data_IF_052738766144
#
_entry.id   IF_052738766144
#
_cell.length_a   1.000
_cell.length_b   1.000
_cell.length_c   1.000
_cell.angle_alpha   90.00
_cell.angle_beta   90.00
_cell.angle_gamma   90.00
#
_symmetry.space_group_name_H-M   'P 1'
#
loop_
_entity.id
_entity.type
_entity.pdbx_description
1 polymer ?
#
# COMPACT_ATOMS: atom_id res chain seq x y z
N UNK A 1 6.08 44.48 -33.13
CA UNK A 1 5.80 43.70 -32.52
C UNK A 1 5.46 43.73 -31.08
N UNK A 2 3.96 43.08 -30.87
CA UNK A 2 3.13 43.28 -29.60
C UNK A 2 3.44 42.23 -28.70
N UNK A 3 4.73 41.89 -27.87
CA UNK A 3 4.72 41.45 -26.99
C UNK A 3 3.64 41.04 -25.60
N UNK A 4 3.03 39.75 -25.23
CA UNK A 4 1.68 39.77 -25.08
C UNK A 4 2.29 39.13 -23.98
N UNK A 5 2.66 40.11 -22.98
CA UNK A 5 2.30 39.12 -21.06
C UNK A 5 1.39 38.61 -21.05
N UNK A 6 1.87 37.31 -20.60
CA UNK A 6 0.79 36.19 -20.35
C UNK A 6 0.83 36.24 -18.97
N UNK A 7 0.11 36.88 -18.46
CA UNK A 7 -0.02 37.28 -16.81
C UNK A 7 -0.27 35.38 -16.68
N UNK A 8 0.36 34.72 -15.53
CA UNK A 8 -0.15 33.37 -15.37
C UNK A 8 -0.23 33.15 -14.05
N UNK A 9 -1.64 33.30 -13.72
CA UNK A 9 -2.24 33.08 -12.32
C UNK A 9 -1.92 31.93 -11.51
N UNK A 10 -1.36 31.31 -10.93
CA UNK A 10 -0.51 30.98 -9.69
C UNK A 10 -1.67 30.37 -8.69
N UNK A 11 -2.16 28.93 -8.35
CA UNK A 11 -2.60 29.00 -6.90
C UNK A 11 -1.45 28.85 -6.51
N UNK A 12 -1.21 29.29 -4.95
CA UNK A 12 -0.28 29.39 -3.95
C UNK A 12 -0.75 28.89 -2.73
N UNK A 13 -0.04 27.20 -2.99
CA UNK A 13 -0.52 26.29 -1.46
C UNK A 13 0.68 26.84 -0.45
N UNK A 14 0.90 28.14 -0.10
CA UNK A 14 1.54 28.83 0.92
C UNK A 14 1.96 27.93 2.18
N UNK A 15 0.69 27.02 2.79
CA UNK A 15 1.18 26.49 3.99
C UNK A 15 1.69 24.73 3.54
N UNK A 16 2.01 24.28 2.31
CA UNK A 16 2.60 23.05 2.06
C UNK A 16 4.46 23.12 1.73
N UNK A 17 5.35 22.82 2.75
CA UNK A 17 6.71 22.59 2.74
C UNK A 17 6.93 22.85 1.22
N UNK A 18 8.12 24.03 1.09
CA UNK A 18 8.80 24.69 0.23
C UNK A 18 9.29 23.51 -0.54
N UNK A 19 10.30 22.88 0.24
CA UNK A 19 10.81 21.33 -0.96
C UNK A 19 9.96 20.48 -0.04
N UNK A 20 9.72 18.98 -1.16
CA UNK A 20 9.36 18.24 -0.59
C UNK A 20 10.01 16.81 0.10
N UNK A 21 11.09 16.66 -0.22
CA UNK A 21 12.01 15.86 1.07
C UNK A 21 12.30 16.49 2.33
N UNK A 22 11.52 17.86 2.43
CA UNK A 22 11.63 18.09 3.77
C UNK A 22 10.01 17.61 4.63
N UNK A 23 9.48 16.59 4.20
CA UNK A 23 8.12 16.24 4.65
C UNK A 23 8.75 15.14 4.75
N UNK A 24 7.76 14.66 6.68
CA UNK A 24 7.65 13.98 7.82
C UNK A 24 8.31 12.49 6.68
N UNK A 25 7.77 11.49 6.26
CA UNK A 25 8.18 10.66 5.22
C UNK A 25 9.74 10.49 5.12
N UNK A 26 10.19 11.55 4.39
CA UNK A 26 11.54 11.37 4.12
C UNK A 26 12.23 11.39 5.38
N UNK A 27 12.15 12.12 6.19
CA UNK A 27 12.80 11.75 7.33
C UNK A 27 12.71 10.46 8.24
N UNK A 28 11.55 9.53 7.91
CA UNK A 28 11.14 8.64 8.50
C UNK A 28 12.08 7.13 7.54
N UNK A 29 12.17 7.59 6.42
CA UNK A 29 12.66 7.05 5.32
C UNK A 29 14.27 7.23 5.73
N UNK A 30 14.55 8.02 6.02
CA UNK A 30 16.22 8.50 6.25
C UNK A 30 17.09 7.78 7.56
N UNK A 31 15.89 7.89 9.30
CA UNK A 31 15.99 7.27 9.96
C UNK A 31 16.03 5.43 10.26
N UNK A 32 15.45 4.87 9.60
CA UNK A 32 15.08 3.58 8.99
C UNK A 32 14.62 2.79 10.56
N UNK A 33 13.76 3.85 11.24
CA UNK A 33 13.20 3.04 12.95
C UNK A 33 12.35 1.98 12.30
N UNK A 34 12.88 0.66 12.72
CA UNK A 34 11.18 -0.43 12.17
C UNK A 34 10.31 -0.59 13.04
N UNK A 35 10.49 0.01 13.82
CA UNK A 35 8.81 0.00 14.49
C UNK A 35 7.99 0.92 13.95
N UNK A 36 8.41 2.24 14.15
CA UNK A 36 7.81 3.47 12.98
C UNK A 36 7.88 2.89 11.84
N UNK A 37 8.83 2.57 10.84
CA UNK A 37 8.36 2.22 9.59
C UNK A 37 7.52 1.38 9.29
N UNK A 38 7.55 0.22 10.05
CA UNK A 38 6.71 -1.05 10.12
C UNK A 38 5.03 -0.44 10.39
N UNK A 39 5.06 0.39 11.52
CA UNK A 39 3.75 1.25 11.62
C UNK A 39 3.29 1.85 10.25
N UNK A 40 4.48 2.41 9.72
CA UNK A 40 3.83 3.63 8.62
C UNK A 40 3.33 3.04 7.14
N UNK A 41 3.79 1.77 6.52
CA UNK A 41 3.98 1.49 5.43
C UNK A 41 3.93 -0.16 5.61
N UNK A 42 3.82 -1.37 6.72
CA UNK A 42 3.51 -1.99 6.92
C UNK A 42 4.52 -3.20 6.27
N UNK A 43 5.88 -2.54 5.93
CA UNK A 43 7.02 -2.99 5.51
C UNK A 43 8.05 -2.87 6.61
N UNK A 44 9.32 -3.78 6.73
CA UNK A 44 10.64 -3.40 6.90
C UNK A 44 11.08 -2.42 6.36
N UNK A 45 11.74 -1.82 6.84
CA UNK A 45 13.04 -1.08 5.92
C UNK A 45 13.52 -1.65 4.59
N UNK A 46 13.93 -3.02 4.89
CA UNK A 46 14.72 -4.14 3.93
C UNK A 46 13.55 -4.44 2.88
N UNK A 47 12.40 -4.90 3.57
CA UNK A 47 11.16 -5.12 2.30
C UNK A 47 10.73 -4.50 1.92
N UNK A 48 10.53 -3.16 2.20
CA UNK A 48 10.60 -1.78 1.39
C UNK A 48 11.68 -1.60 0.39
N UNK A 49 12.63 -2.08 0.78
CA UNK A 49 14.13 -2.12 -0.43
C UNK A 49 13.90 -2.71 -1.43
N UNK A 50 13.19 -4.12 -1.05
CA UNK A 50 13.31 -5.09 -1.91
C UNK A 50 12.00 -4.73 -3.12
N UNK A 51 10.92 -4.65 -2.03
CA UNK A 51 9.59 -4.30 -3.19
C UNK A 51 10.16 -2.64 -4.10
N UNK A 52 10.61 -1.78 -3.68
CA UNK A 52 10.69 -0.56 -4.37
C UNK A 52 11.81 -0.93 -5.56
N UNK A 53 13.18 -1.86 -5.28
CA UNK A 53 13.51 -2.34 -6.64
C UNK A 53 13.15 -2.42 -7.79
N UNK A 54 12.29 -3.20 -7.19
CA UNK A 54 10.81 -4.21 -8.04
C UNK A 54 10.03 -2.90 -8.79
N UNK A 55 9.48 -2.22 -8.35
CA UNK A 55 8.39 -1.48 -8.48
C UNK A 55 8.79 -0.40 -9.50
N UNK A 56 10.10 0.41 -9.22
CA UNK A 56 10.78 1.36 -9.66
C UNK A 56 10.79 1.25 -11.20
N UNK A 57 10.38 0.03 -11.40
CA UNK A 57 10.67 -0.67 -12.98
C UNK A 57 8.69 0.01 -13.79
N UNK A 58 7.95 -0.42 -13.05
CA UNK A 58 6.31 -0.04 -13.62
C UNK A 58 5.85 1.34 -12.95
N UNK A 59 6.90 1.66 -11.74
CA UNK A 59 6.30 3.60 -11.89
C UNK A 59 7.33 4.49 -12.51
N UNK A 60 6.51 5.05 -14.02
CA UNK A 60 6.97 6.24 -14.68
C UNK A 60 7.16 7.09 -14.14
N UNK A 61 8.18 8.18 -13.92
CA UNK A 61 8.10 9.77 -13.83
C UNK A 61 8.58 10.08 -14.88
N UNK A 62 7.26 10.49 -15.61
CA UNK A 62 7.19 10.78 -17.06
C UNK A 62 7.19 12.73 -16.79
N UNK A 63 8.11 13.63 -17.11
CA UNK A 63 7.89 14.65 -17.71
C UNK A 63 7.13 14.46 -19.16
N UNK A 64 6.01 14.84 -19.68
CA UNK A 64 4.88 14.78 -20.89
C UNK A 64 5.95 14.87 -22.01
N UNK A 65 6.05 13.98 -23.22
CA UNK A 65 6.76 14.40 -24.08
C UNK A 65 6.38 16.05 -24.98
N UNK A 66 7.57 16.42 -24.92
CA UNK A 66 7.10 18.04 -25.81
C UNK A 66 6.47 19.50 -24.87
N UNK A 67 6.40 19.48 -23.93
CA UNK A 67 5.83 20.12 -22.67
C UNK A 67 7.06 20.32 -21.40
N UNK A 68 7.81 21.26 -21.79
CA UNK A 68 8.73 21.08 -19.95
C UNK A 68 7.15 21.86 -19.32
N UNK A 69 6.19 21.23 -18.40
CA UNK A 69 5.27 21.54 -17.82
C UNK A 69 6.04 21.67 -16.57
N UNK A 70 5.24 21.94 -15.22
CA UNK A 70 6.04 22.26 -14.09
C UNK A 70 6.08 20.53 -13.55
N UNK A 71 7.86 20.25 -13.03
CA UNK A 71 7.96 19.43 -12.58
C UNK A 71 7.13 18.35 -11.43
N UNK A 72 7.06 17.25 -11.68
CA UNK A 72 6.39 16.80 -10.73
C UNK A 72 6.49 17.02 -8.84
N UNK A 73 5.54 16.99 -8.08
CA UNK A 73 5.31 17.87 -7.07
C UNK A 73 6.06 15.66 -6.40
N UNK A 74 6.01 15.07 -6.20
CA UNK A 74 6.33 13.80 -5.90
C UNK A 74 7.62 13.11 -6.81
N UNK A 75 8.93 13.88 -6.95
CA UNK A 75 9.95 13.48 -7.94
C UNK A 75 10.32 12.13 -7.46
N UNK A 76 10.72 11.30 -6.06
CA UNK A 76 11.29 10.04 -6.03
C UNK A 76 10.28 9.11 -5.80
N UNK A 77 10.75 7.80 -6.55
CA UNK A 77 9.50 6.89 -6.84
C UNK A 77 9.69 5.92 -5.68
N UNK A 78 10.61 5.70 -4.34
CA UNK A 78 10.18 5.79 -3.59
C UNK A 78 9.13 6.05 -2.33
N UNK A 79 8.96 8.03 -2.56
CA UNK A 79 7.83 8.17 -1.90
C UNK A 79 6.51 8.29 -2.45
N UNK A 80 6.46 7.88 -3.91
CA UNK A 80 4.80 7.70 -4.58
C UNK A 80 4.76 5.88 -3.86
N UNK A 81 5.95 4.52 -3.73
CA UNK A 81 5.75 3.39 -2.85
C UNK A 81 5.08 3.92 -1.90
N UNK A 82 5.47 4.90 -0.94
CA UNK A 82 5.47 5.26 0.18
C UNK A 82 4.18 5.65 0.51
N UNK A 83 3.84 6.60 -0.64
CA UNK A 83 2.33 6.88 -0.14
C UNK A 83 1.40 5.81 -0.62
N UNK A 84 1.40 5.35 -1.20
CA UNK A 84 0.59 3.71 -1.65
C UNK A 84 0.16 2.68 -0.64
N UNK A 85 1.83 2.37 0.15
CA UNK A 85 1.68 1.85 0.98
C UNK A 85 1.25 2.63 2.37
N UNK A 86 1.55 3.51 2.64
CA UNK A 86 0.68 4.18 4.03
C UNK A 86 -1.02 4.08 3.75
N UNK A 87 -1.08 4.88 2.28
CA UNK A 87 -2.78 4.70 2.52
C UNK A 87 -3.59 2.98 2.74
N UNK A 88 -2.93 1.91 2.06
CA UNK A 88 -3.10 0.98 2.84
C UNK A 88 -3.35 0.01 4.01
N UNK A 89 -2.44 0.75 4.77
CA UNK A 89 -1.78 0.43 5.94
C UNK A 89 -2.59 0.81 7.29
N UNK A 90 -3.13 1.72 6.38
CA UNK A 90 -4.10 2.87 7.61
C UNK A 90 -5.13 3.62 6.80
N UNK A 91 -6.61 3.48 8.12
CA UNK A 91 -7.46 4.22 7.46
C UNK A 91 -7.65 5.70 7.93
N UNK A 92 -6.22 6.39 7.17
CA UNK A 92 -6.04 7.76 8.03
C UNK A 92 -6.87 8.75 6.75
N UNK A 93 -7.04 10.24 7.26
CA UNK A 93 -8.19 10.61 6.13
C UNK A 93 -7.34 11.34 5.28
N UNK A 94 -7.71 11.74 4.28
CA UNK A 94 -6.19 12.26 3.08
C UNK A 94 -6.06 13.65 3.28
N UNK A 95 -6.48 14.23 4.26
CA UNK A 95 -5.80 15.38 4.89
C UNK A 95 -3.96 14.95 5.87
N UNK A 96 -4.42 13.65 6.29
CA UNK A 96 -2.91 13.35 7.14
C UNK A 96 -2.08 12.79 6.45
N UNK A 97 -2.76 12.53 5.33
CA UNK A 97 -1.30 11.86 4.32
C UNK A 97 -1.06 12.96 3.25
N UNK A 98 -1.97 14.28 2.75
CA UNK A 98 -1.22 15.30 2.33
C UNK A 98 -0.53 15.97 2.93
N UNK A 99 -0.51 16.13 4.41
CA UNK A 99 0.60 16.61 5.70
C UNK A 99 1.95 16.18 5.50
N UNK A 100 2.07 14.36 6.11
CA UNK A 100 2.51 13.99 5.70
C UNK A 100 4.05 13.23 4.74
N UNK A 101 3.36 13.50 3.92
CA UNK A 101 3.95 13.86 1.99
C UNK A 101 4.04 14.73 1.40
N UNK A 102 3.70 16.35 2.16
CA UNK A 102 3.52 17.80 1.43
C UNK A 102 3.26 17.78 0.52
N UNK A 103 2.21 17.11 -0.02
CA UNK A 103 1.29 17.25 -1.32
C UNK A 103 -0.18 17.67 -1.67
N UNK A 104 -0.92 18.54 -2.30
CA UNK A 104 -2.08 18.72 -1.99
C UNK A 104 -2.69 17.26 -2.85
N UNK A 105 -4.89 17.62 -2.27
CA UNK A 105 -5.39 16.49 -2.16
C UNK A 105 -4.94 15.71 -3.70
N UNK A 106 -5.22 16.66 -4.66
CA UNK A 106 -5.22 16.52 -6.26
C UNK A 106 -3.75 15.51 -6.70
N UNK A 107 -2.74 16.10 -6.03
CA UNK A 107 -1.65 14.92 -6.23
C UNK A 107 -1.88 14.34 -5.28
N UNK A 108 -2.09 13.50 -4.30
CA UNK A 108 -2.07 12.46 -3.09
C UNK A 108 -3.05 11.74 -4.34
N UNK A 109 -4.51 11.55 -4.88
CA UNK A 109 -4.55 11.00 -5.47
C UNK A 109 -4.45 10.56 -6.99
N UNK A 110 -3.80 11.31 -7.59
CA UNK A 110 -3.23 10.83 -8.56
C UNK A 110 -1.85 9.91 -8.73
N UNK A 111 -1.36 10.01 -7.64
CA UNK A 111 -0.10 9.33 -7.37
C UNK A 111 -0.64 7.71 -6.53
N UNK A 112 -1.44 8.03 -5.77
CA UNK A 112 -2.02 6.77 -5.50
C UNK A 112 -2.23 5.64 -6.65
N UNK A 113 -3.66 6.08 -7.58
CA UNK A 113 -3.91 5.60 -8.65
C UNK A 113 -2.75 5.11 -9.74
N UNK A 114 -1.64 5.95 -9.79
CA UNK A 114 -0.30 5.72 -11.05
C UNK A 114 0.28 4.45 -9.77
N UNK A 115 0.59 4.54 -8.50
CA UNK A 115 0.91 3.53 -7.97
C UNK A 115 0.91 2.13 -8.00
N UNK A 116 -0.75 2.47 -7.16
CA UNK A 116 -1.59 1.34 -6.94
C UNK A 116 -1.07 0.04 -8.73
N UNK A 117 -1.47 1.01 -9.90
CA UNK A 117 -1.29 0.39 -11.40
C UNK A 117 -0.03 -0.26 -11.26
N UNK A 118 1.33 0.38 -11.24
CA UNK A 118 2.36 0.23 -10.81
C UNK A 118 3.03 -1.24 -9.71
N UNK A 119 1.95 -0.95 -8.72
CA UNK A 119 1.59 -2.05 -8.12
C UNK A 119 1.50 -3.36 -8.59
N UNK A 120 0.58 -3.33 -8.63
CA UNK A 120 -0.51 -4.54 -9.58
C UNK A 120 0.41 -5.45 -10.54
N UNK A 121 0.97 -4.34 -11.42
CA UNK A 121 2.53 -5.18 -12.57
C UNK A 121 3.23 -5.44 -11.42
N UNK A 122 4.03 -4.89 -10.43
CA UNK A 122 5.32 -5.38 -9.98
C UNK A 122 4.87 -6.70 -9.32
N UNK A 123 3.43 -6.68 -8.28
CA UNK A 123 2.85 -8.28 -7.54
C UNK A 123 2.85 -8.98 -8.35
N UNK A 124 2.80 -9.19 -9.69
CA UNK A 124 2.22 -10.03 -11.42
C UNK A 124 3.43 -10.32 -11.94
N UNK A 125 4.95 -10.21 -11.13
CA UNK A 125 6.09 -10.92 -11.28
C UNK A 125 6.92 -11.24 -10.32
N UNK A 126 6.54 -11.15 -9.11
CA UNK A 126 7.53 -10.88 -8.01
C UNK A 126 6.57 -12.80 -7.29
N UNK A 127 7.57 -13.46 -6.89
CA UNK A 127 6.90 -14.84 -7.03
C UNK A 127 7.14 -14.74 -5.64
N UNK A 128 7.72 -13.89 -4.62
CA UNK A 128 7.19 -14.14 -2.98
C UNK A 128 5.84 -13.07 -3.32
N UNK A 129 5.45 -12.27 -4.10
CA UNK A 129 3.78 -12.09 -3.90
C UNK A 129 2.66 -13.11 -4.36
N UNK A 130 3.14 -14.22 -4.80
CA UNK A 130 2.02 -15.30 -5.47
C UNK A 130 1.30 -16.38 -4.56
N UNK A 131 -0.21 -15.96 -5.02
CA UNK A 131 -0.90 -16.65 -4.09
C UNK A 131 -1.17 -17.91 -4.74
N UNK A 132 -0.46 -19.27 -3.91
CA UNK A 132 -0.67 -20.45 -4.65
C UNK A 132 -0.60 -21.70 -3.13
N UNK A 133 -1.04 -22.82 -3.57
CA UNK A 133 -0.94 -23.71 -2.47
C UNK A 133 0.20 -24.11 -2.13
N UNK A 134 0.64 -24.04 -1.45
CA UNK A 134 2.06 -25.06 -1.06
C UNK A 134 2.28 -26.34 -1.27
N UNK A 135 3.41 -26.88 -1.77
CA UNK A 135 3.82 -27.78 -2.43
C UNK A 135 4.26 -29.13 -1.10
N UNK A 136 3.60 -29.95 -1.38
CA UNK A 136 3.75 -31.14 -0.28
C UNK A 136 4.97 -31.52 0.64
N UNK A 137 6.21 -30.77 -0.11
CA UNK A 137 7.31 -30.50 0.99
C UNK A 137 7.32 -29.61 1.77
N UNK A 138 6.81 -28.44 1.76
CA UNK A 138 6.13 -27.29 2.36
C UNK A 138 5.41 -27.82 3.71
N UNK A 139 4.61 -28.59 3.33
CA UNK A 139 3.00 -29.03 4.22
C UNK A 139 3.79 -29.99 4.80
N UNK A 140 4.78 -30.81 4.90
CA UNK A 140 5.37 -31.51 5.70
C UNK A 140 5.96 -30.61 7.17
N UNK A 141 7.21 -30.16 6.37
CA UNK A 141 7.54 -29.13 6.68
C UNK A 141 6.56 -28.08 8.27
N UNK A 142 5.27 -27.57 7.51
CA UNK A 142 4.41 -27.22 8.12
C UNK A 142 3.98 -27.72 9.07
N UNK A 143 3.27 -29.06 9.33
CA UNK A 143 3.04 -30.30 9.73
C UNK A 143 3.74 -30.82 11.21
N UNK A 144 5.56 -30.73 10.52
CA UNK A 144 6.18 -30.82 11.40
C UNK A 144 6.47 -29.95 12.80
N UNK A 145 6.42 -28.53 11.91
CA UNK A 145 6.81 -27.49 13.11
C UNK A 145 5.51 -27.41 13.96
N UNK A 146 3.99 -27.75 13.45
CA UNK A 146 2.29 -27.13 13.93
C UNK A 146 3.08 -28.66 15.43
N UNK A 147 3.21 -30.09 15.20
CA UNK A 147 3.18 -30.94 16.18
C UNK A 147 4.67 -30.48 17.05
N UNK A 148 5.88 -29.85 16.45
CA UNK A 148 6.89 -29.55 17.67
C UNK A 148 6.42 -28.73 18.68
N UNK A 149 4.96 -27.65 18.40
CA UNK A 149 4.24 -26.77 19.21
C UNK A 149 3.26 -27.13 19.88
N UNK A 150 3.10 -28.73 19.37
CA UNK A 150 1.58 -28.88 19.78
C UNK A 150 1.70 -30.59 19.81
N UNK A 151 2.61 -31.04 20.50
CA UNK A 151 2.98 -32.36 20.14
C UNK A 151 1.63 -34.09 20.01
N UNK A 152 0.63 -33.53 20.57
CA UNK A 152 -0.46 -34.61 20.53
C UNK A 152 -1.01 -34.46 19.14
N UNK A 153 -0.95 -33.41 18.39
CA UNK A 153 -1.59 -33.52 17.15
C UNK A 153 -0.57 -33.70 16.17
N UNK A 154 -0.71 -34.70 15.00
CA UNK A 154 0.06 -35.07 14.25
C UNK A 154 -0.63 -35.39 12.51
N UNK A 155 0.64 -34.55 11.35
CA UNK A 155 -0.07 -34.47 10.41
C UNK A 155 -0.86 -33.38 9.81
N UNK A 156 -1.07 -32.27 10.86
CA UNK A 156 -2.10 -31.46 10.45
C UNK A 156 -0.81 -29.54 10.40
N UNK A 157 -1.58 -29.27 9.42
CA UNK A 157 -1.05 -27.37 8.91
C UNK A 157 -2.31 -26.81 9.54
N UNK A 158 -2.03 -25.68 10.48
CA UNK A 158 -2.20 -24.74 10.84
C UNK A 158 -1.79 -23.60 10.12
N UNK A 159 -2.95 -23.18 9.52
CA UNK A 159 -2.77 -21.49 8.55
C UNK A 159 -3.52 -20.63 9.81
N UNK A 160 -3.19 -19.13 9.30
CA UNK A 160 -4.14 -17.94 9.70
C UNK A 160 -4.95 -17.27 8.54
N UNK A 161 -6.58 -17.84 9.65
CA UNK A 161 -7.16 -16.91 8.93
C UNK A 161 -7.45 -15.24 9.14
N UNK A 162 -7.46 -14.36 8.11
CA UNK A 162 -6.69 -12.79 8.86
C UNK A 162 -8.11 -11.94 7.84
N UNK A 163 -8.60 -12.19 7.23
CA UNK A 163 -9.52 -10.91 6.74
C UNK A 163 -10.93 -11.19 6.60
N UNK A 164 -11.62 -9.90 7.24
CA UNK A 164 -12.89 -9.17 6.89
C UNK A 164 -13.05 -8.41 6.12
N UNK A 165 -13.17 -8.41 4.66
CA UNK A 165 -13.24 -7.27 3.84
C UNK A 165 -14.74 -6.75 3.97
N UNK A 166 -14.66 -5.40 4.10
CA UNK A 166 -15.99 -4.62 4.49
C UNK A 166 -16.56 -4.60 2.90
N UNK A 167 -17.51 -4.92 3.00
CA UNK A 167 -17.88 -4.46 1.45
C UNK A 167 -19.16 -3.77 1.82
N UNK A 168 -19.51 -3.06 0.63
CA UNK A 168 -21.25 -2.12 0.44
C UNK A 168 -21.90 -3.08 0.95
N UNK A 169 -23.25 -2.13 1.80
CA UNK A 169 -24.15 -3.09 2.12
C UNK A 169 -24.82 -2.86 0.91
N UNK A 170 -25.94 -4.45 0.97
CA UNK A 170 -26.72 -4.85 -0.49
C UNK A 170 -27.98 -3.98 -0.45
N UNK A 171 -27.93 -3.25 -1.23
CA UNK A 171 -30.05 -2.43 -1.37
C UNK A 171 -30.76 -3.43 -0.74
N UNK A 172 -30.98 -4.56 -1.09
CA UNK A 172 -31.52 -5.68 -0.77
C UNK A 172 -31.49 -6.24 0.96
N UNK A 173 -32.89 -6.04 1.23
CA UNK A 173 -33.04 -6.42 2.96
C UNK A 173 -32.56 -7.86 3.62
N UNK A 174 -32.91 -9.15 2.05
CA UNK A 174 -32.33 -10.03 2.67
C UNK A 174 -31.43 -10.33 2.39
N UNK A 175 -30.74 -9.97 1.63
CA UNK A 175 -29.25 -10.04 1.17
C UNK A 175 -28.66 -9.42 2.26
N UNK A 176 -29.00 -8.14 2.89
CA UNK A 176 -28.30 -7.34 3.88
C UNK A 176 -28.25 -8.52 4.92
N UNK A 177 -29.32 -9.09 5.31
CA UNK A 177 -29.68 -9.59 6.69
C UNK A 177 -28.93 -11.33 6.51
N UNK A 178 -28.84 -11.82 5.03
CA UNK A 178 -27.73 -12.98 5.33
C UNK A 178 -26.89 -12.86 5.37
N UNK A 179 -26.24 -11.64 4.63
CA UNK A 179 -24.51 -11.13 4.81
C UNK A 179 -24.06 -10.23 5.98
N UNK A 180 -25.02 -10.09 6.74
CA UNK A 180 -24.72 -9.10 7.81
C UNK A 180 -24.23 -10.17 9.35
N UNK A 181 -22.62 -9.58 9.59
CA UNK A 181 -21.80 -10.26 10.86
C UNK A 181 -22.63 -9.67 11.96
N UNK A 182 -23.59 -9.96 12.50
CA UNK A 182 -23.99 -9.73 14.16
C UNK A 182 -22.85 -9.54 15.25
N UNK A 183 -22.05 -10.18 15.27
CA UNK A 183 -20.22 -10.23 15.73
C UNK A 183 -20.16 -8.34 15.51
N UNK A 184 -19.78 -8.17 14.42
CA UNK A 184 -19.01 -7.30 13.55
C UNK A 184 -19.92 -5.90 13.33
N UNK A 185 -21.12 -5.93 13.60
CA UNK A 185 -22.27 -4.95 13.30
C UNK A 185 -22.24 -4.59 11.83
N UNK A 186 -21.95 -5.08 10.81
CA UNK A 186 -21.87 -4.51 9.56
C UNK A 186 -21.43 -5.70 8.30
N UNK A 187 -21.54 -5.20 7.62
CA UNK A 187 -21.41 -6.29 6.26
C UNK A 187 -20.14 -6.66 5.63
N UNK A 188 -19.69 -7.74 6.06
CA UNK A 188 -18.23 -8.37 5.21
C UNK A 188 -18.22 -9.45 4.24
N UNK A 189 -17.85 -9.27 3.39
CA UNK A 189 -16.87 -10.66 2.78
C UNK A 189 -16.20 -11.35 3.65
N UNK A 190 -16.37 -12.92 3.82
CA UNK A 190 -15.07 -13.41 4.42
C UNK A 190 -14.30 -13.96 3.52
N UNK A 191 -13.43 -13.25 3.34
CA UNK A 191 -12.19 -13.94 2.23
C UNK A 191 -10.94 -14.48 3.33
N UNK A 192 -10.78 -15.47 3.32
CA UNK A 192 -9.47 -16.31 3.83
C UNK A 192 -8.50 -16.57 3.25
N UNK A 193 -7.65 -15.08 4.01
CA UNK A 193 -6.48 -15.36 3.01
C UNK A 193 -5.42 -16.44 4.18
N UNK A 194 -5.48 -17.43 3.69
CA UNK A 194 -4.71 -18.37 4.18
C UNK A 194 -3.04 -17.70 4.30
N UNK A 195 -2.67 -17.70 5.52
CA UNK A 195 -1.06 -17.90 5.61
C UNK A 195 -0.18 -18.99 6.24
N UNK A 196 0.73 -19.57 5.31
CA UNK A 196 1.59 -20.16 6.24
C UNK A 196 1.79 -20.07 7.49
N UNK A 197 2.52 -20.59 8.22
CA UNK A 197 2.87 -20.93 9.62
C UNK A 197 4.37 -19.89 9.64
N UNK A 198 5.10 -19.71 8.42
CA UNK A 198 5.99 -19.20 8.13
C UNK A 198 6.43 -17.97 8.13
N UNK A 199 4.46 -17.55 7.98
CA UNK A 199 4.29 -15.89 7.68
C UNK A 199 3.92 -15.40 5.63
#
# INVERSE_FOLDING_TARGET
MRLMIRERNYIRANSLLKFQDEATWYKLYRERDPPSFVAMVLLTPEAFDFVLAVFIRFYDIKPGPGRPGRPTRVAHKLCALGIALTFYASTSEAKVLCNLFAVTPTTLLRVIAKAELALLQMLAVLPEASVVWPRAETTYQWANATQAREPLIAGVVAFVDGKNLRVQEPTNVHLQNAYYNGWLHTVYATGVLCFGIDG
#
